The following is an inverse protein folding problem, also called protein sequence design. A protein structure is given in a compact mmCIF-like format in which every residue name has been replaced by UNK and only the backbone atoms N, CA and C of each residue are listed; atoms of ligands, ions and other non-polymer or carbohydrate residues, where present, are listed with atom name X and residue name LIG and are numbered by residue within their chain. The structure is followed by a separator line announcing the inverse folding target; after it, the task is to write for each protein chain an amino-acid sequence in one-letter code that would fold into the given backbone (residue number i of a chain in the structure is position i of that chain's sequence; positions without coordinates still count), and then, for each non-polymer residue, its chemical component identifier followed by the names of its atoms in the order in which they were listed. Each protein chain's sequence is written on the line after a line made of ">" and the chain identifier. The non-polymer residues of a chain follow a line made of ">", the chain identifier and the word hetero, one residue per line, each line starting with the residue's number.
data_IF_411112279119
#
_entry.id   IF_411112279119
#
_cell.length_a   1.000
_cell.length_b   1.000
_cell.length_c   1.000
_cell.angle_alpha   90.00
_cell.angle_beta   90.00
_cell.angle_gamma   90.00
#
_symmetry.space_group_name_H-M   'P 1'
#
loop_
_entity.id
_entity.type
_entity.pdbx_description
1 polymer ?
#
# COMPACT_ATOMS: atom_id res chain seq x y z
N UNK A 1 -30.23 27.70 29.59
CA UNK A 1 -30.37 26.44 29.03
C UNK A 1 -29.31 26.02 27.53
N UNK A 2 -28.50 25.44 28.12
CA UNK A 2 -26.85 25.32 27.04
C UNK A 2 -26.83 23.98 26.48
N UNK A 3 -27.11 23.95 25.18
CA UNK A 3 -27.17 22.49 24.13
C UNK A 3 -25.58 22.12 24.52
N UNK A 4 -24.78 21.58 25.00
CA UNK A 4 -23.53 21.37 24.92
C UNK A 4 -23.92 20.19 24.27
N UNK A 5 -23.13 21.01 22.63
CA UNK A 5 -22.96 20.01 21.56
C UNK A 5 -21.47 18.61 22.14
N UNK A 6 -21.71 17.93 22.08
CA UNK A 6 -21.10 16.71 21.98
C UNK A 6 -19.84 17.04 20.74
N UNK A 7 -18.92 17.37 21.20
CA UNK A 7 -17.69 17.74 20.19
C UNK A 7 -17.01 16.11 20.36
N UNK A 8 -17.39 15.05 19.31
CA UNK A 8 -17.04 13.54 19.23
C UNK A 8 -15.63 14.83 18.30
N UNK A 9 -14.16 14.04 18.87
CA UNK A 9 -13.23 14.00 18.38
C UNK A 9 -13.66 13.46 16.97
N UNK A 10 -12.86 13.79 15.81
CA UNK A 10 -13.16 12.92 14.21
C UNK A 10 -12.89 11.67 14.84
N UNK A 11 -13.73 11.02 14.70
CA UNK A 11 -13.55 9.19 14.56
C UNK A 11 -12.35 9.08 14.01
N UNK A 12 -10.86 8.80 14.67
CA UNK A 12 -9.81 8.31 13.92
C UNK A 12 -10.12 6.62 13.57
N UNK A 13 -10.85 6.60 12.56
CA UNK A 13 -11.81 5.15 12.18
C UNK A 13 -10.90 4.19 11.27
N UNK A 14 -9.98 4.93 10.37
CA UNK A 14 -9.34 3.82 9.37
C UNK A 14 -8.39 3.42 10.18
N UNK A 15 -8.16 1.96 10.77
CA UNK A 15 -6.75 1.64 11.15
C UNK A 15 -6.34 1.41 9.94
N UNK A 16 -4.54 2.14 10.08
CA UNK A 16 -3.81 1.34 8.58
C UNK A 16 -2.94 0.39 9.01
N UNK A 17 -2.77 -0.95 8.02
CA UNK A 17 -1.42 -1.74 8.76
C UNK A 17 -0.43 -0.57 7.89
N UNK A 18 1.05 -0.94 8.39
CA UNK A 18 2.34 -0.38 7.54
C UNK A 18 2.94 -1.73 7.35
N UNK A 19 3.53 -2.06 6.50
CA UNK A 19 3.89 -3.53 6.15
C UNK A 19 5.42 -2.38 5.17
N UNK A 20 6.18 -2.89 5.62
CA UNK A 20 7.90 -2.69 5.52
C UNK A 20 8.80 -3.90 5.20
N UNK A 21 9.05 -4.56 3.80
CA UNK A 21 9.57 -5.47 3.50
C UNK A 21 10.28 -5.51 2.31
N UNK A 22 11.75 -6.36 2.34
CA UNK A 22 12.67 -6.28 0.73
C UNK A 22 11.86 -7.32 0.26
N UNK A 23 11.76 -6.83 -1.34
CA UNK A 23 11.54 -7.55 -2.47
C UNK A 23 12.33 -8.85 -2.67
N UNK A 24 11.54 -10.06 -2.47
CA UNK A 24 11.87 -11.25 -2.99
C UNK A 24 12.48 -11.67 -4.20
N UNK A 25 13.01 -12.62 -4.58
CA UNK A 25 13.65 -12.97 -5.88
C UNK A 25 12.31 -13.49 -6.74
N UNK A 26 11.24 -14.56 -6.02
CA UNK A 26 10.17 -14.88 -6.60
C UNK A 26 8.88 -13.86 -6.75
N UNK A 27 8.96 -12.87 -5.53
CA UNK A 27 8.09 -11.62 -6.09
C UNK A 27 8.30 -10.87 -7.13
N UNK A 28 9.63 -10.19 -7.48
CA UNK A 28 10.33 -10.18 -8.37
C UNK A 28 10.29 -10.81 -9.93
N UNK A 29 10.33 -11.97 -10.00
CA UNK A 29 10.41 -12.72 -10.66
C UNK A 29 8.30 -12.99 -11.37
N UNK A 30 7.93 -12.54 -10.42
CA UNK A 30 6.35 -12.96 -10.75
C UNK A 30 5.62 -11.87 -10.97
N UNK A 31 6.37 -10.18 -10.51
CA UNK A 31 6.19 -9.04 -10.88
C UNK A 31 4.37 -8.96 -9.59
N UNK A 32 4.74 -9.44 -8.61
CA UNK A 32 3.59 -9.20 -7.54
C UNK A 32 4.03 -9.68 -6.55
N UNK A 33 3.74 -9.07 -5.30
CA UNK A 33 3.78 -9.97 -4.05
C UNK A 33 2.26 -9.81 -3.00
N UNK A 34 2.28 -10.85 -2.27
CA UNK A 34 0.92 -10.59 -1.35
C UNK A 34 1.26 -10.05 -0.42
N UNK A 35 -0.09 -9.37 0.09
CA UNK A 35 -0.15 -8.26 1.57
C UNK A 35 -0.37 -9.55 2.61
N UNK A 36 -0.36 -9.21 3.70
CA UNK A 36 -0.53 -9.79 4.87
C UNK A 36 -1.82 -9.46 5.29
N UNK A 37 -2.46 -8.84 4.55
CA UNK A 37 -4.13 -8.78 4.82
C UNK A 37 -4.51 -7.96 3.49
N UNK A 38 -5.94 -8.13 3.46
CA UNK A 38 -6.60 -7.53 2.55
C UNK A 38 -7.01 -5.84 2.40
N UNK A 39 -7.06 -5.09 1.86
CA UNK A 39 -7.32 -4.01 2.27
C UNK A 39 -8.64 -3.25 2.20
N UNK A 40 -9.38 -2.72 3.14
CA UNK A 40 -10.63 -2.28 3.04
C UNK A 40 -10.92 -1.58 1.91
N UNK A 41 -9.97 -0.58 1.09
CA UNK A 41 -10.32 0.10 0.22
C UNK A 41 -8.59 0.26 -0.40
N UNK A 42 -8.68 -0.35 -1.74
CA UNK A 42 -7.34 -0.90 -2.38
C UNK A 42 -7.10 0.73 -3.22
N UNK A 43 -8.26 1.64 -3.14
CA UNK A 43 -7.95 3.50 -3.70
C UNK A 43 -6.63 3.80 -3.10
N UNK A 44 -7.14 3.56 -1.32
CA UNK A 44 -6.28 3.97 -0.50
C UNK A 44 -4.87 3.62 0.44
N UNK A 45 -4.32 2.72 -1.01
CA UNK A 45 -2.87 1.79 -0.30
C UNK A 45 -2.23 3.01 -1.08
N UNK A 46 -1.11 2.97 -0.34
CA UNK A 46 0.35 3.97 -0.48
C UNK A 46 1.38 3.21 -1.09
N UNK A 47 2.50 3.49 -1.88
CA UNK A 47 3.37 2.45 -2.10
C UNK A 47 4.46 3.38 -1.91
N UNK A 48 5.76 3.31 -1.71
CA UNK A 48 6.22 4.03 -1.66
C UNK A 48 7.82 2.76 -1.64
N UNK A 49 9.16 3.54 -2.32
CA UNK A 49 10.35 2.57 -2.93
C UNK A 49 10.97 3.12 -1.48
N UNK A 50 11.74 2.68 -0.62
CA UNK A 50 12.96 3.18 0.82
C UNK A 50 13.91 3.56 0.08
N UNK A 51 14.17 5.25 0.12
CA UNK A 51 15.17 5.99 -0.71
C UNK A 51 15.12 6.18 -2.15
N UNK A 52 13.54 6.07 -2.51
CA UNK A 52 12.90 6.04 -4.06
C UNK A 52 11.90 6.97 -4.07
N UNK A 53 10.88 7.08 -4.88
CA UNK A 53 9.83 7.97 -4.93
C UNK A 53 8.71 7.47 -4.46
N UNK A 54 7.63 8.04 -4.09
CA UNK A 54 5.70 7.71 -3.94
C UNK A 54 5.41 6.98 -5.50
N UNK A 55 5.08 6.06 -5.15
CA UNK A 55 4.54 5.31 -6.30
C UNK A 55 2.74 5.59 -6.59
N UNK A 56 2.05 5.64 -7.66
CA UNK A 56 0.81 5.65 -7.95
C UNK A 56 -0.12 5.02 -8.59
N UNK A 57 -0.53 4.28 -7.96
CA UNK A 57 -1.66 3.01 -7.88
C UNK A 57 -2.38 3.65 -9.59
N UNK A 58 -2.47 2.61 -10.39
CA UNK A 58 -2.92 2.51 -11.87
C UNK A 58 -1.98 3.04 -13.05
N UNK A 59 -0.69 3.12 -12.01
CA UNK A 59 0.10 4.08 -12.97
C UNK A 59 1.35 2.82 -13.49
N UNK A 60 1.73 2.47 -11.83
CA UNK A 60 3.06 2.26 -11.69
C UNK A 60 2.94 0.79 -10.85
N UNK A 61 1.50 0.44 -9.86
CA UNK A 61 1.17 -0.78 -9.62
C UNK A 61 -0.63 -1.15 -9.39
N UNK A 62 -1.01 -2.09 -9.18
CA UNK A 62 -2.26 -2.27 -9.05
C UNK A 62 -2.84 -3.36 -8.09
N UNK A 63 -3.66 -3.01 -7.11
CA UNK A 63 -4.33 -4.01 -5.69
C UNK A 63 -5.41 -4.69 -6.40
N UNK A 64 -4.89 -5.85 -6.34
CA UNK A 64 -6.31 -7.46 -6.56
C UNK A 64 -6.63 -8.31 -5.19
N UNK A 65 -7.72 -7.75 -4.80
CA UNK A 65 -7.35 -8.30 -3.05
C UNK A 65 -5.84 -8.19 -2.79
N UNK A 66 -5.87 -8.94 -1.94
CA UNK A 66 -4.49 -9.19 -1.14
C UNK A 66 -3.02 -9.29 -1.94
N UNK A 67 -3.29 -8.91 -3.33
CA UNK A 67 -2.07 -9.09 -4.27
C UNK A 67 -2.01 -7.53 -4.73
N UNK A 68 -0.57 -7.38 -4.71
CA UNK A 68 -0.09 -6.11 -5.06
C UNK A 68 0.67 -6.45 -6.13
N UNK A 69 0.05 -5.92 -7.24
CA UNK A 69 1.01 -6.35 -8.89
C UNK A 69 1.51 -5.29 -9.51
N UNK A 70 2.92 -5.21 -10.01
CA UNK A 70 3.50 -4.44 -11.00
C UNK A 70 3.26 -4.94 -12.31
N UNK A 71 3.19 -6.04 -12.41
CA UNK A 71 3.14 -6.92 -13.80
C UNK A 71 2.63 -5.91 -15.11
N UNK A 72 3.36 -5.31 -16.19
CA UNK A 72 2.46 -4.58 -17.17
C UNK A 72 2.30 -3.20 -16.53
N UNK A 73 3.21 -2.66 -15.46
CA UNK A 73 2.88 -0.87 -15.05
C UNK A 73 4.43 -0.74 -15.09
N UNK A 74 4.73 0.56 -14.60
CA UNK A 74 5.92 1.45 -14.60
C UNK A 74 7.08 0.65 -13.97
N UNK A 75 6.35 -0.06 -12.46
CA UNK A 75 7.45 -0.37 -11.60
C UNK A 75 7.99 -1.39 -11.95
N UNK A 76 7.49 -2.21 -13.03
CA UNK A 76 8.06 -3.37 -13.84
C UNK A 76 9.79 -3.24 -14.03
N UNK A 77 9.99 -1.86 -14.61
CA UNK A 77 11.19 -1.61 -15.21
C UNK A 77 12.05 -1.08 -13.54
N UNK A 78 11.31 -0.43 -12.82
CA UNK A 78 12.01 -0.07 -11.68
C UNK A 78 12.50 -1.15 -10.62
N UNK A 79 11.82 -1.63 -10.08
CA UNK A 79 11.85 -2.57 -8.90
C UNK A 79 12.41 -4.08 -9.32
N UNK A 80 13.36 -4.08 -8.43
CA UNK A 80 14.32 -5.53 -8.29
C UNK A 80 14.66 -6.30 -7.38
N UNK A 81 14.88 -7.61 -7.18
CA UNK A 81 14.63 -8.36 -5.86
C UNK A 81 15.95 -7.48 -5.21
N UNK A 82 15.47 -7.57 -3.54
CA UNK A 82 16.39 -6.43 -2.55
C UNK A 82 15.90 -5.64 -2.34
N UNK A 83 15.07 -4.91 -2.93
CA UNK A 83 14.70 -3.25 -2.67
C UNK A 83 13.89 -3.77 -1.99
N UNK A 84 13.41 -2.56 -1.28
CA UNK A 84 12.95 -2.28 0.45
C UNK A 84 11.62 -0.92 -0.09
N UNK A 85 10.82 -1.67 0.68
CA UNK A 85 9.40 -1.18 -0.21
C UNK A 85 8.44 -1.05 1.05
N UNK A 86 7.47 0.36 1.24
CA UNK A 86 6.51 0.16 2.84
C UNK A 86 5.21 0.63 1.24
N UNK A 87 4.61 0.05 2.34
CA UNK A 87 2.61 -0.15 1.69
C UNK A 87 2.68 0.06 3.41
N UNK A 88 1.16 1.03 2.85
CA UNK A 88 0.42 1.24 3.99
C UNK A 88 -0.83 1.37 3.20
N UNK A 89 -1.72 0.61 4.34
CA UNK A 89 -2.99 0.71 3.65
C UNK A 89 -4.25 0.47 4.78
N UNK A 90 -5.60 0.69 4.47
CA UNK A 90 -6.81 0.96 5.74
C UNK A 90 -6.94 -0.37 5.82
N UNK A 91 -7.43 -0.94 6.87
CA UNK A 91 -8.22 -2.66 7.18
C UNK A 91 -9.69 -2.03 7.12
#
# INVERSE_FOLDING_TARGET
>A
MAIIGKITSPSIADNYVVDVRTLTALEDTNRQMQLPLTPSDPTKVTLDLIGGTSQVRGLDFDIIGDVLTWNGFSLETVLAAGDKIRIIFPL
#
